data_IF_562890537361
#
_entry.id   IF_562890537361
#
_cell.length_a   1.000
_cell.length_b   1.000
_cell.length_c   1.000
_cell.angle_alpha   90.00
_cell.angle_beta   90.00
_cell.angle_gamma   90.00
#
_symmetry.space_group_name_H-M   'P 1'
#
loop_
_entity.id
_entity.type
_entity.pdbx_description
1 polymer ?
#
# COMPACT_ATOMS: atom_id res chain seq x y z
N UNK A 1 5.63 -15.53 3.13
CA UNK A 1 4.69 -14.46 3.88
C UNK A 1 3.75 -14.78 2.39
N UNK A 2 2.33 -15.33 2.87
CA UNK A 2 1.12 -15.48 1.87
C UNK A 2 1.21 -14.00 1.75
N UNK A 3 0.80 -12.93 0.66
CA UNK A 3 0.35 -11.90 -0.14
C UNK A 3 -0.81 -11.97 0.74
N UNK A 4 -1.52 -11.15 1.70
CA UNK A 4 -2.80 -11.07 1.71
C UNK A 4 -3.32 -10.31 0.81
N UNK A 5 -4.31 -11.07 -0.11
CA UNK A 5 -4.57 -10.27 -0.85
C UNK A 5 -5.90 -9.48 -0.56
N UNK A 6 -6.39 -9.43 0.66
CA UNK A 6 -7.57 -8.67 1.12
C UNK A 6 -7.39 -8.07 2.62
N UNK A 7 -8.08 -7.07 3.14
CA UNK A 7 -7.85 -6.33 4.05
C UNK A 7 -8.25 -7.11 5.33
N UNK A 8 -7.72 -7.08 6.13
CA UNK A 8 -7.73 -7.80 7.41
C UNK A 8 -8.11 -6.87 8.44
N UNK A 9 -8.56 -5.66 8.64
CA UNK A 9 -8.70 -4.78 9.18
C UNK A 9 -9.96 -4.16 8.71
N UNK A 10 -10.94 -4.69 8.99
CA UNK A 10 -12.17 -4.67 8.81
C UNK A 10 -13.44 -4.22 9.19
N UNK A 11 -13.66 -5.38 10.60
CA UNK A 11 -14.03 -5.05 11.58
C UNK A 11 -14.23 -3.52 12.37
N UNK A 12 -15.00 -3.03 12.49
CA UNK A 12 -15.52 -1.43 12.99
C UNK A 12 -14.80 -1.89 14.25
N UNK A 13 -15.32 -2.84 15.19
CA UNK A 13 -14.65 -3.03 16.81
C UNK A 13 -13.49 -3.62 16.89
N UNK A 14 -12.19 -4.08 17.96
CA UNK A 14 -11.46 -5.21 18.37
C UNK A 14 -11.67 -4.67 19.68
N UNK A 15 -11.42 -6.26 20.20
CA UNK A 15 -10.96 -6.28 21.45
C UNK A 15 -9.38 -6.44 21.85
N UNK A 16 -8.70 -6.60 21.46
CA UNK A 16 -7.07 -7.31 21.38
C UNK A 16 -6.70 -6.29 20.80
N UNK A 17 -5.10 -5.85 21.26
CA UNK A 17 -4.45 -5.01 20.65
C UNK A 17 -3.61 -6.02 19.50
N UNK A 18 -2.79 -4.87 18.39
CA UNK A 18 -2.08 -5.44 17.27
C UNK A 18 -0.61 -5.78 17.74
N UNK A 19 0.17 -7.02 17.46
CA UNK A 19 1.42 -7.29 18.08
C UNK A 19 2.05 -7.50 16.71
N UNK A 20 3.11 -7.14 15.99
CA UNK A 20 3.86 -7.06 14.56
C UNK A 20 4.78 -7.78 14.84
N UNK A 21 5.38 -7.84 16.29
CA UNK A 21 6.47 -8.76 17.29
C UNK A 21 7.77 -8.08 16.55
N UNK A 22 8.25 -7.46 15.89
CA UNK A 22 9.05 -6.15 15.37
C UNK A 22 9.02 -5.21 14.63
N UNK A 23 10.03 -4.71 14.39
CA UNK A 23 9.80 -2.94 13.68
C UNK A 23 10.61 -4.01 12.37
N UNK A 24 9.57 -3.34 11.33
CA UNK A 24 10.38 -3.61 10.18
C UNK A 24 10.09 -2.75 8.97
N UNK A 25 11.01 -3.17 7.79
CA UNK A 25 10.49 -2.42 6.52
C UNK A 25 10.08 -3.04 5.45
N UNK A 26 9.56 -2.81 4.63
CA UNK A 26 9.40 -3.55 2.99
C UNK A 26 9.80 -2.66 2.06
N UNK A 27 9.97 -3.02 1.08
CA UNK A 27 10.42 -2.29 -0.06
C UNK A 27 9.91 -3.31 -1.11
N UNK A 28 8.32 -3.11 -2.11
CA UNK A 28 8.36 -4.05 -3.11
C UNK A 28 8.44 -3.41 -4.14
N UNK A 29 9.20 -3.61 -5.13
CA UNK A 29 9.75 -3.13 -6.56
C UNK A 29 8.66 -3.89 -7.72
N UNK A 30 8.02 -3.31 -8.25
CA UNK A 30 7.02 -4.10 -9.49
C UNK A 30 7.75 -3.46 -10.72
N UNK A 31 7.80 -4.31 -11.73
CA UNK A 31 8.20 -3.62 -13.21
C UNK A 31 7.49 -4.46 -14.04
N UNK A 32 6.81 -3.63 -14.73
CA UNK A 32 5.71 -4.25 -16.13
C UNK A 32 6.43 -3.53 -17.40
N UNK A 33 6.51 -4.41 -18.50
CA UNK A 33 6.63 -3.86 -19.52
C UNK A 33 5.80 -4.45 -20.46
N UNK A 34 5.31 -2.82 -20.91
CA UNK A 34 4.09 -2.68 -21.64
C UNK A 34 4.16 -3.65 -23.35
N UNK A 35 3.23 -4.53 -23.51
CA UNK A 35 2.90 -5.40 -24.46
C UNK A 35 3.10 -4.42 -25.99
N UNK A 36 3.61 -4.73 -27.38
CA UNK A 36 3.53 -3.71 -28.09
C UNK A 36 1.96 -3.06 -28.79
N UNK A 37 1.89 -1.92 -28.87
CA UNK A 37 0.55 -1.96 -29.57
C UNK A 37 -0.53 -0.85 -27.84
N UNK A 38 0.29 -1.23 -26.93
CA UNK A 38 -0.16 -0.41 -25.89
C UNK A 38 0.68 0.69 -25.68
N UNK A 39 -0.26 1.78 -25.18
CA UNK A 39 0.24 3.03 -24.31
C UNK A 39 -0.84 3.14 -23.18
N UNK A 40 -0.21 3.88 -22.14
CA UNK A 40 -0.38 4.08 -20.87
C UNK A 40 -1.36 5.38 -21.25
N UNK A 41 -2.93 5.11 -20.78
CA UNK A 41 -3.95 6.24 -20.50
C UNK A 41 -3.99 6.85 -19.15
N UNK A 42 -3.75 5.79 -18.49
CA UNK A 42 -3.68 6.22 -16.38
C UNK A 42 -2.96 5.21 -15.59
N UNK A 43 -2.39 6.29 -14.82
CA UNK A 43 -1.41 5.85 -13.80
C UNK A 43 -1.90 6.18 -12.60
N UNK A 44 -2.22 5.61 -11.70
CA UNK A 44 -2.16 5.47 -10.31
C UNK A 44 -1.27 6.53 -9.66
N UNK A 45 -1.60 7.52 -8.51
CA UNK A 45 -0.74 9.18 -8.39
C UNK A 45 0.41 8.16 -7.09
N UNK A 46 1.94 8.43 -7.48
CA UNK A 46 2.53 8.85 -6.26
C UNK A 46 2.26 9.14 -5.01
N UNK A 47 1.78 8.31 -3.83
CA UNK A 47 0.98 9.00 -2.76
C UNK A 47 1.98 8.37 -1.27
N UNK A 48 1.78 9.13 0.14
CA UNK A 48 2.43 8.27 0.87
C UNK A 48 1.26 8.80 2.38
N UNK A 49 1.05 7.76 2.78
CA UNK A 49 0.15 7.97 3.93
C UNK A 49 0.83 7.67 5.00
N UNK A 50 0.17 8.40 6.14
CA UNK A 50 1.42 8.11 7.38
C UNK A 50 0.50 8.02 8.37
N UNK A 51 0.00 7.41 8.99
CA UNK A 51 -0.43 7.19 10.67
C UNK A 51 -0.50 8.73 11.16
N UNK A 52 -1.44 9.17 11.96
CA UNK A 52 -1.59 10.11 12.76
C UNK A 52 0.01 10.18 13.91
N UNK A 53 -0.16 8.98 14.14
CA UNK A 53 0.93 8.45 15.49
C UNK A 53 2.27 8.97 15.02
N UNK A 54 2.18 8.71 13.64
CA UNK A 54 3.67 8.65 12.61
C UNK A 54 4.40 7.11 12.91
N UNK A 55 3.51 6.24 13.36
CA UNK A 55 3.85 4.63 13.83
C UNK A 55 3.73 3.73 12.68
N UNK A 56 3.62 4.20 11.29
CA UNK A 56 3.56 3.25 9.93
C UNK A 56 3.19 4.91 9.07
N UNK A 57 4.26 4.00 8.30
CA UNK A 57 4.35 5.21 6.77
C UNK A 57 4.14 4.22 5.65
N UNK A 58 3.18 4.64 4.80
CA UNK A 58 2.76 3.70 3.39
C UNK A 58 3.28 4.62 2.48
N UNK A 59 4.31 4.18 1.81
CA UNK A 59 4.55 4.75 0.19
C UNK A 59 4.62 4.10 -0.96
N UNK A 60 3.81 4.91 -2.15
CA UNK A 60 3.33 4.42 -3.40
C UNK A 60 4.31 5.40 -4.29
N UNK A 61 5.12 4.88 -5.09
CA UNK A 61 5.93 5.69 -6.26
C UNK A 61 5.63 4.50 -7.40
N UNK A 62 5.18 5.44 -8.51
CA UNK A 62 4.92 5.26 -9.79
C UNK A 62 5.61 5.62 -10.93
N UNK A 63 5.98 5.35 -11.85
CA UNK A 63 7.18 6.01 -13.10
C UNK A 63 6.70 5.35 -14.12
N UNK A 64 6.74 5.73 -15.21
CA UNK A 64 6.20 5.22 -16.90
C UNK A 64 7.45 6.00 -17.68
N UNK A 65 8.60 4.90 -18.03
CA UNK A 65 9.57 5.42 -18.67
C UNK A 65 9.90 4.27 -19.58
N UNK A 66 10.28 4.27 -21.48
CA UNK A 66 10.90 3.41 -21.60
C UNK A 66 9.70 2.17 -22.39
N UNK A 67 8.79 2.29 -22.37
CA UNK A 67 7.60 1.57 -22.04
C UNK A 67 7.50 0.94 -21.39
N UNK A 68 7.76 1.08 -19.51
CA UNK A 68 7.87 0.33 -19.33
C UNK A 68 7.40 0.97 -17.45
N UNK A 69 6.53 0.72 -17.00
CA UNK A 69 5.90 0.76 -15.65
C UNK A 69 6.53 0.54 -14.70
N UNK A 70 6.80 1.31 -13.50
CA UNK A 70 7.48 0.85 -12.41
C UNK A 70 6.87 1.44 -11.22
N UNK A 71 6.59 0.32 -10.32
CA UNK A 71 5.55 0.41 -9.19
C UNK A 71 6.38 0.04 -7.79
N UNK A 72 6.92 1.13 -6.85
CA UNK A 72 7.59 0.86 -5.68
C UNK A 72 6.34 1.02 -4.32
N UNK A 73 6.25 -0.02 -3.67
CA UNK A 73 5.64 0.15 -2.44
C UNK A 73 6.40 0.37 -1.12
N UNK A 74 6.39 0.83 -0.08
CA UNK A 74 7.37 1.38 0.68
C UNK A 74 6.79 1.48 1.87
N UNK A 75 6.91 -0.17 3.10
CA UNK A 75 6.30 0.44 4.04
C UNK A 75 7.45 0.12 5.35
N UNK A 76 6.96 1.04 6.50
CA UNK A 76 7.70 1.32 7.77
C UNK A 76 6.88 1.18 9.07
N UNK A 77 7.52 0.12 9.55
CA UNK A 77 6.62 -0.15 10.89
C UNK A 77 7.50 0.07 11.92
N UNK A 78 7.23 1.98 12.84
CA UNK A 78 8.36 2.09 13.75
C UNK A 78 8.03 1.44 14.88
N UNK A 79 6.61 0.96 15.40
CA UNK A 79 6.10 0.27 16.57
C UNK A 79 5.77 -1.50 16.38
N UNK A 80 6.11 -2.02 17.55
CA UNK A 80 5.59 -3.55 17.19
C UNK A 80 3.98 -3.71 17.83
N UNK A 81 3.67 -2.89 18.58
CA UNK A 81 2.28 -2.98 19.21
C UNK A 81 1.51 -1.65 19.20
N UNK A 82 0.35 -1.91 18.73
CA UNK A 82 -1.05 -1.05 18.42
C UNK A 82 -1.83 -1.26 19.16
N UNK A 83 -2.17 -0.73 20.30
CA UNK A 83 -3.31 -0.32 21.24
C UNK A 83 -4.64 -0.44 20.49
N UNK A 84 -5.60 -1.49 21.55
CA UNK A 84 -6.93 -1.88 20.64
C UNK A 84 -8.25 0.01 20.95
N UNK A 85 -7.42 0.61 22.00
CA UNK A 85 -7.82 2.62 21.90
C UNK A 85 -7.38 3.03 20.62
N UNK A 86 -6.50 2.62 20.31
CA UNK A 86 -6.04 3.66 18.79
C UNK A 86 -6.51 2.64 17.35
N UNK A 87 -7.47 1.75 17.55
CA UNK A 87 -7.56 1.15 16.33
C UNK A 87 -8.74 1.70 15.51
N UNK A 88 -9.48 2.84 15.99
CA UNK A 88 -10.01 3.37 14.43
C UNK A 88 -9.17 4.15 13.28
N UNK A 89 -7.65 4.75 13.97
CA UNK A 89 -6.79 5.53 13.44
C UNK A 89 -5.96 4.09 12.44
N UNK A 90 -6.01 3.18 13.23
CA UNK A 90 -5.15 2.11 12.62
C UNK A 90 -6.16 1.28 11.64
N UNK A 91 -7.55 1.00 11.55
CA UNK A 91 -8.65 0.75 10.52
C UNK A 91 -8.26 1.85 9.32
N UNK A 92 -8.59 2.85 9.54
CA UNK A 92 -8.68 3.90 9.00
C UNK A 92 -7.65 4.17 7.84
N UNK A 93 -6.08 3.43 7.94
CA UNK A 93 -5.08 3.56 7.74
C UNK A 93 -5.08 2.35 6.42
N UNK A 94 -5.25 1.57 7.02
CA UNK A 94 -5.16 -0.21 6.25
C UNK A 94 -6.70 0.12 5.37
N UNK A 95 -7.69 0.47 5.49
CA UNK A 95 -8.51 0.77 4.27
C UNK A 95 -7.92 1.77 3.19
N UNK A 96 -7.24 2.91 3.23
CA UNK A 96 -6.58 3.68 2.73
C UNK A 96 -5.60 3.11 1.59
N UNK A 97 -4.49 2.32 2.59
CA UNK A 97 -3.23 1.38 2.01
C UNK A 97 -3.88 1.05 1.12
N UNK A 98 -5.27 -0.47 1.19
CA UNK A 98 -6.16 -1.51 0.57
C UNK A 98 -6.56 -0.26 -0.89
N UNK A 99 -7.14 0.97 -0.40
CA UNK A 99 -7.86 1.58 -1.58
C UNK A 99 -6.55 1.91 -2.35
N UNK A 100 -5.53 2.26 -2.16
CA UNK A 100 -3.91 2.52 -2.89
C UNK A 100 -3.35 1.36 -3.62
N UNK A 101 -3.51 -0.23 -3.26
CA UNK A 101 -3.63 -1.22 -3.86
C UNK A 101 -4.10 -1.77 -4.53
N UNK A 102 -5.72 -1.32 -4.18
CA UNK A 102 -6.38 -1.34 -5.87
C UNK A 102 -6.35 -0.51 -6.96
N UNK A 103 -5.71 0.40 -6.64
CA UNK A 103 -6.18 1.48 -8.26
C UNK A 103 -5.25 0.50 -9.44
N UNK A 104 -5.96 0.89 -10.51
CA UNK A 104 -5.50 0.19 -11.68
C UNK A 104 -4.87 0.84 -12.55
N UNK A 105 -3.77 0.04 -13.08
CA UNK A 105 -2.97 1.05 -14.54
C UNK A 105 -3.67 0.50 -15.34
N UNK A 106 -4.28 1.34 -16.42
CA UNK A 106 -4.76 1.75 -17.59
C UNK A 106 -4.59 1.50 -18.71
N UNK A 107 -4.26 0.94 -19.70
CA UNK A 107 -4.07 0.90 -20.89
C UNK A 107 -4.76 0.77 -22.16
N UNK A 108 -4.78 1.75 -23.08
CA UNK A 108 -5.21 1.92 -24.87
C UNK A 108 -4.65 1.41 -25.27
N UNK A 109 -5.62 0.46 -26.32
CA UNK A 109 -4.93 -0.24 -27.62
C UNK A 109 -4.76 1.53 -28.37
N UNK A 110 -3.14 1.53 -28.72
CA UNK A 110 -2.55 2.38 -29.84
C UNK A 110 -3.04 1.79 -31.48
#
# INVERSE_FOLDING_TARGET
MTAQHANQFVNEHRFTDIDYGYRDNWTVYNVFTLPAGYKVEGLPKSLSIVMPDKSITFKRIVNYADNTVTVRYMIDHAKTIYFKEDYDGFREFNRQVFDMLNEQIVLKKS
#
